data_IF_704208267880
#
_entry.id   IF_704208267880
#
_cell.length_a   1.000
_cell.length_b   1.000
_cell.length_c   1.000
_cell.angle_alpha   90.00
_cell.angle_beta   90.00
_cell.angle_gamma   90.00
#
_symmetry.space_group_name_H-M   'P 1'
#
loop_
_entity.id
_entity.type
_entity.pdbx_description
1 polymer ?
#
# COMPACT_ATOMS: atom_id res chain seq x y z
N UNK A 1 58.15 -0.27 -76.54
CA UNK A 1 56.86 -0.32 -77.34
C UNK A 1 56.13 -1.30 -76.39
N UNK A 2 55.44 -1.50 -75.48
CA UNK A 2 54.90 -2.18 -74.95
C UNK A 2 53.24 -1.79 -74.94
N UNK A 3 52.52 -2.28 -75.87
CA UNK A 3 51.09 -2.48 -75.05
C UNK A 3 50.67 -2.68 -74.22
N UNK A 4 49.65 -2.03 -72.93
CA UNK A 4 48.97 -2.65 -71.72
C UNK A 4 47.56 -2.67 -72.37
N UNK A 5 46.68 -4.09 -72.27
CA UNK A 5 45.11 -3.91 -72.81
C UNK A 5 44.37 -3.32 -71.35
N UNK A 6 43.38 -3.02 -72.05
CA UNK A 6 41.97 -2.49 -71.44
C UNK A 6 41.05 -3.62 -70.96
N UNK A 7 41.29 -3.13 -69.69
CA UNK A 7 40.07 -3.96 -68.44
C UNK A 7 38.19 -3.22 -68.89
N UNK A 8 37.48 -4.22 -68.77
CA UNK A 8 36.39 -3.77 -69.05
C UNK A 8 35.59 -3.23 -67.51
N UNK A 9 34.77 -2.05 -67.59
CA UNK A 9 34.15 -1.43 -66.20
C UNK A 9 32.85 -2.61 -65.86
N UNK A 10 33.18 -3.33 -64.76
CA UNK A 10 31.91 -3.93 -64.65
C UNK A 10 30.73 -2.94 -63.72
N UNK A 11 29.60 -2.73 -63.62
CA UNK A 11 28.83 -1.32 -63.25
C UNK A 11 28.46 -2.57 -62.15
N UNK A 12 28.40 -2.72 -61.35
CA UNK A 12 27.48 -2.85 -60.09
C UNK A 12 26.44 -2.37 -59.81
N UNK A 13 24.89 -2.82 -60.28
CA UNK A 13 23.47 -2.43 -59.81
C UNK A 13 23.21 -2.77 -58.29
N UNK A 14 23.78 -2.06 -57.50
CA UNK A 14 23.43 -1.81 -56.20
C UNK A 14 21.41 -1.75 -55.69
N UNK A 15 21.13 -2.79 -55.61
CA UNK A 15 19.70 -2.87 -55.37
C UNK A 15 19.87 -2.34 -53.49
N UNK A 16 19.30 -1.03 -53.20
CA UNK A 16 18.59 -0.56 -52.07
C UNK A 16 17.43 -1.62 -51.78
N UNK A 17 17.56 -2.66 -50.63
CA UNK A 17 16.48 -3.19 -50.20
C UNK A 17 16.01 -2.35 -49.12
N UNK A 18 14.70 -1.63 -49.06
CA UNK A 18 14.06 -0.58 -47.52
C UNK A 18 13.84 -1.31 -46.68
N UNK A 19 14.93 -1.52 -45.86
CA UNK A 19 14.37 -1.79 -44.56
C UNK A 19 13.30 -0.88 -43.93
N UNK A 20 12.00 -1.05 -44.00
CA UNK A 20 11.15 -0.33 -43.29
C UNK A 20 11.30 -0.12 -41.66
N UNK A 21 12.27 0.22 -40.83
CA UNK A 21 11.85 0.43 -39.27
C UNK A 21 10.58 0.88 -39.09
N UNK A 22 9.67 0.11 -38.57
CA UNK A 22 8.52 0.67 -37.41
C UNK A 22 9.32 0.95 -36.31
N UNK A 23 9.12 2.24 -36.01
CA UNK A 23 9.51 3.01 -35.30
C UNK A 23 8.40 2.53 -34.35
N UNK A 24 8.51 1.98 -33.21
CA UNK A 24 7.47 2.28 -32.52
C UNK A 24 7.00 3.25 -31.79
N UNK A 25 5.92 3.88 -31.33
CA UNK A 25 5.20 5.26 -30.97
C UNK A 25 5.64 5.05 -29.53
N UNK A 26 6.31 5.93 -28.76
CA UNK A 26 7.21 5.72 -27.60
C UNK A 26 5.16 6.00 -27.19
N UNK A 27 5.47 4.69 -25.92
CA UNK A 27 3.98 4.92 -24.69
C UNK A 27 3.92 6.22 -24.47
N UNK A 28 2.71 6.67 -24.26
CA UNK A 28 2.01 8.05 -24.39
C UNK A 28 2.49 7.82 -22.59
N UNK A 29 3.00 8.62 -22.09
CA UNK A 29 3.10 8.74 -20.58
C UNK A 29 1.30 9.40 -20.46
N UNK A 30 0.22 8.53 -19.82
CA UNK A 30 -1.21 8.97 -19.43
C UNK A 30 -1.35 10.38 -18.59
N UNK A 31 -1.63 11.05 -19.84
CA UNK A 31 -2.34 12.14 -19.35
C UNK A 31 -3.01 12.80 -17.89
N UNK A 32 -3.15 13.81 -17.41
CA UNK A 32 -3.90 13.85 -16.41
C UNK A 32 -4.93 13.08 -16.45
N UNK A 33 -5.21 12.65 -15.54
CA UNK A 33 -6.65 11.51 -15.57
C UNK A 33 -7.97 12.83 -15.56
N UNK A 34 -8.76 12.51 -16.42
CA UNK A 34 -10.23 13.46 -16.59
C UNK A 34 -11.16 12.70 -15.59
N UNK A 35 -11.39 13.69 -14.22
CA UNK A 35 -12.37 13.32 -13.11
C UNK A 35 -13.06 13.19 -13.54
N UNK A 36 -13.96 12.33 -13.28
CA UNK A 36 -15.17 11.23 -13.76
C UNK A 36 -16.26 11.82 -12.21
N UNK A 37 -17.26 12.76 -12.67
CA UNK A 37 -18.44 13.00 -11.77
C UNK A 37 -18.63 11.98 -10.69
N UNK A 38 -18.95 12.30 -9.59
CA UNK A 38 -19.11 10.75 -8.66
C UNK A 38 -20.66 10.42 -9.46
N UNK A 39 -21.04 9.49 -9.48
CA UNK A 39 -22.10 8.34 -10.28
C UNK A 39 -22.92 7.35 -9.04
N UNK A 40 -22.23 7.65 -7.69
CA UNK A 40 -23.49 7.50 -6.71
C UNK A 40 -23.76 8.40 -5.29
N UNK A 41 -24.66 8.63 -5.31
CA UNK A 41 -25.30 9.74 -4.11
C UNK A 41 -25.05 9.06 -3.00
N UNK A 42 -24.31 9.13 -2.21
CA UNK A 42 -24.36 8.60 -0.51
C UNK A 42 -24.24 9.55 0.65
N UNK A 43 -24.54 9.04 1.55
CA UNK A 43 -24.51 10.10 2.49
C UNK A 43 -22.88 9.90 3.80
N UNK A 44 -22.88 10.47 4.74
CA UNK A 44 -21.87 10.44 5.59
C UNK A 44 -22.72 10.56 6.70
N UNK A 45 -22.26 9.61 8.16
CA UNK A 45 -22.47 9.91 9.32
C UNK A 45 -21.22 9.67 10.36
N UNK A 46 -20.81 10.36 11.49
CA UNK A 46 -19.97 9.88 12.26
C UNK A 46 -20.60 8.58 13.04
N UNK A 47 -19.64 7.72 13.05
CA UNK A 47 -19.82 6.62 14.18
C UNK A 47 -19.37 6.27 15.36
N UNK A 48 -18.19 6.89 15.34
CA UNK A 48 -17.41 7.21 16.33
C UNK A 48 -16.06 8.26 16.80
N UNK A 49 -16.25 9.42 17.88
CA UNK A 49 -15.65 10.32 17.36
C UNK A 49 -14.60 10.45 18.45
N UNK A 50 -13.50 11.50 18.88
CA UNK A 50 -12.57 11.12 19.73
C UNK A 50 -11.36 10.16 19.88
N UNK A 51 -10.82 9.80 18.85
CA UNK A 51 -10.20 8.53 18.61
C UNK A 51 -8.93 9.87 18.49
N UNK A 52 -7.25 9.10 19.14
CA UNK A 52 -6.10 9.92 18.66
C UNK A 52 -5.70 9.35 17.45
N UNK A 53 -5.41 10.14 16.16
CA UNK A 53 -5.07 9.76 15.31
C UNK A 53 -4.74 8.23 14.93
N UNK A 54 -6.11 8.25 14.61
CA UNK A 54 -7.07 7.00 14.26
C UNK A 54 -6.00 6.03 12.53
N UNK A 55 -5.26 4.82 13.03
CA UNK A 55 -4.99 4.44 11.62
C UNK A 55 -5.12 3.52 10.81
N UNK A 56 -5.95 2.83 11.06
CA UNK A 56 -6.65 1.14 10.66
C UNK A 56 -8.01 0.83 11.52
N UNK A 57 -8.54 0.43 10.50
CA UNK A 57 -9.90 -0.06 11.00
C UNK A 57 -9.83 -1.67 11.01
N UNK A 58 -10.63 -2.48 11.36
CA UNK A 58 -11.08 -4.13 11.32
C UNK A 58 -12.82 -4.24 11.58
N UNK A 59 -13.45 -4.47 11.05
CA UNK A 59 -15.16 -5.08 11.21
C UNK A 59 -14.87 -6.27 11.65
N UNK A 60 -15.06 -6.51 13.03
CA UNK A 60 -15.73 -7.74 13.56
C UNK A 60 -16.64 -8.70 13.20
N UNK A 61 -16.84 -9.98 12.85
CA UNK A 61 -17.99 -10.63 12.61
C UNK A 61 -18.79 -10.50 13.14
N UNK A 62 -19.16 -9.74 14.25
CA UNK A 62 -20.70 -9.21 15.29
C UNK A 62 -21.17 -7.89 15.01
N UNK A 63 -19.98 -7.39 14.07
CA UNK A 63 -20.48 -6.33 12.99
C UNK A 63 -19.92 -4.42 13.88
N UNK A 64 -18.64 -5.07 15.36
CA UNK A 64 -18.12 -4.08 15.99
C UNK A 64 -17.29 -4.00 15.13
N UNK A 65 -16.02 -2.90 15.27
CA UNK A 65 -15.74 -2.27 14.85
C UNK A 65 -14.23 -2.30 15.81
N UNK A 66 -13.01 -2.67 15.79
CA UNK A 66 -11.63 -2.33 16.17
C UNK A 66 -11.15 -1.41 14.72
N UNK A 67 -10.41 -0.75 15.77
CA UNK A 67 -9.84 0.74 15.83
C UNK A 67 -8.35 1.00 16.21
N UNK A 68 -7.01 1.10 15.24
CA UNK A 68 -5.73 1.53 16.11
C UNK A 68 -5.33 2.58 16.23
N UNK A 69 -5.36 3.34 17.37
CA UNK A 69 -4.74 4.67 17.07
C UNK A 69 -3.36 4.57 17.12
N UNK A 70 -2.66 5.34 16.46
CA UNK A 70 -1.36 5.94 16.54
C UNK A 70 -0.37 5.71 17.77
N UNK A 71 -0.69 6.21 19.07
CA UNK A 71 0.33 6.41 20.40
C UNK A 71 0.13 5.00 21.09
N UNK A 72 -0.63 3.63 20.23
CA UNK A 72 -0.29 2.40 21.14
C UNK A 72 -1.57 2.16 21.40
N UNK A 73 -2.91 2.97 21.04
CA UNK A 73 -4.50 2.27 21.87
C UNK A 73 -4.58 1.23 20.82
N UNK A 74 -5.52 0.08 21.07
CA UNK A 74 -6.80 -0.57 20.20
C UNK A 74 -7.82 -0.22 21.10
N UNK A 75 -8.90 -0.15 19.90
CA UNK A 75 -10.36 0.96 20.29
C UNK A 75 -11.40 0.13 19.68
N UNK A 76 -12.30 -0.41 20.59
CA UNK A 76 -13.38 -1.03 19.97
C UNK A 76 -14.98 -0.26 19.88
N UNK A 77 -15.05 0.16 18.87
CA UNK A 77 -16.84 0.56 18.33
C UNK A 77 -17.94 -0.21 18.39
N UNK A 78 -18.78 -0.22 19.54
CA UNK A 78 -19.77 -1.59 20.02
C UNK A 78 -20.78 -0.59 19.02
N UNK A 79 -21.92 -1.68 19.06
CA UNK A 79 -23.33 -1.27 18.53
C UNK A 79 -23.82 -1.43 20.09
N UNK A 80 -24.67 -0.22 20.15
CA UNK A 80 -25.94 0.10 21.00
C UNK A 80 -27.22 -0.64 20.86
N UNK A 81 -27.88 -0.31 22.07
CA UNK A 81 -29.34 -1.52 21.99
C UNK A 81 -30.42 -0.84 21.10
N UNK A 82 -30.27 0.56 20.45
CA UNK A 82 -30.62 1.37 19.51
C UNK A 82 -30.44 1.15 17.69
N UNK A 83 -29.11 -0.14 18.23
CA UNK A 83 -28.41 -0.58 16.51
C UNK A 83 -27.49 1.08 16.19
N UNK A 84 -27.27 1.81 17.08
CA UNK A 84 -26.16 3.06 16.82
C UNK A 84 -24.64 2.98 17.24
N UNK A 85 -23.76 3.37 16.93
CA UNK A 85 -22.65 2.94 17.25
C UNK A 85 -21.90 4.03 18.21
N UNK A 86 -21.21 3.23 19.40
CA UNK A 86 -20.78 3.91 20.20
C UNK A 86 -18.73 3.65 20.48
N UNK A 87 -17.93 4.44 20.86
CA UNK A 87 -16.67 4.46 21.06
C UNK A 87 -16.74 3.66 22.62
N UNK A 88 -16.07 2.46 23.13
CA UNK A 88 -15.88 1.77 24.39
C UNK A 88 -15.10 2.88 25.03
N UNK A 89 -15.28 3.58 25.92
CA UNK A 89 -14.21 4.48 26.93
C UNK A 89 -13.02 3.36 26.94
N UNK A 90 -13.13 2.29 27.34
CA UNK A 90 -11.56 1.64 27.86
C UNK A 90 -11.03 1.36 26.69
N UNK A 91 -10.10 1.30 26.20
CA UNK A 91 -9.04 0.34 24.90
C UNK A 91 -8.75 -0.94 25.54
N UNK A 92 -8.39 -1.38 24.54
CA UNK A 92 -8.29 -3.01 24.63
C UNK A 92 -6.94 -3.08 25.77
N UNK A 93 -7.00 -4.29 26.20
CA UNK A 93 -6.10 -4.45 27.27
C UNK A 93 -4.69 -5.17 26.76
N UNK A 94 -3.46 -5.76 26.68
CA UNK A 94 -3.24 -6.01 26.37
C UNK A 94 -2.15 -5.82 25.14
N UNK A 95 -1.99 -5.00 24.57
CA UNK A 95 -1.06 -4.51 23.15
C UNK A 95 -0.52 -4.18 23.92
N UNK A 96 0.84 -4.32 23.11
CA UNK A 96 2.16 -3.97 22.92
C UNK A 96 2.33 -2.97 23.27
N UNK A 97 3.62 -2.38 24.12
CA UNK A 97 4.29 -1.18 24.25
C UNK A 97 4.86 -1.02 22.54
N UNK A 98 4.55 0.34 21.81
CA UNK A 98 4.96 1.25 20.93
C UNK A 98 5.79 1.85 20.80
N UNK A 99 6.64 2.34 19.82
CA UNK A 99 7.31 3.58 19.56
C UNK A 99 6.27 4.09 18.96
N UNK A 100 6.06 5.66 19.59
CA UNK A 100 4.56 6.67 19.25
C UNK A 100 5.67 7.89 18.96
N UNK A 101 6.34 8.02 18.29
CA UNK A 101 7.25 9.77 17.68
C UNK A 101 7.09 9.60 16.49
N UNK A 102 6.95 10.98 16.17
CA UNK A 102 7.09 11.32 14.44
C UNK A 102 6.21 10.71 13.80
N UNK A 103 6.42 9.85 12.79
CA UNK A 103 5.30 8.75 11.78
C UNK A 103 5.29 7.29 12.57
N UNK A 104 6.03 7.56 14.09
CA UNK A 104 5.67 5.73 14.46
C UNK A 104 4.64 5.64 14.91
N UNK A 105 4.23 3.97 15.76
CA UNK A 105 2.82 4.19 16.32
C UNK A 105 2.70 2.91 16.35
N UNK A 106 1.36 2.18 16.30
CA UNK A 106 0.49 1.42 15.89
C UNK A 106 -0.13 1.58 15.09
N UNK A 107 0.01 0.58 14.01
CA UNK A 107 -0.31 0.28 12.52
C UNK A 107 -1.69 -0.07 12.40
N UNK A 108 -1.32 -1.26 11.28
CA UNK A 108 -2.37 -1.57 11.13
C UNK A 108 -3.05 -2.96 12.04
N UNK A 109 -4.41 -3.16 12.04
CA UNK A 109 -5.29 -4.63 12.62
C UNK A 109 -5.91 -5.32 11.47
N UNK A 110 -5.29 -6.51 11.47
CA UNK A 110 -6.11 -7.42 10.29
C UNK A 110 -6.60 -8.50 11.16
N UNK A 111 -7.97 -9.53 10.69
CA UNK A 111 -8.73 -10.52 11.33
C UNK A 111 -7.95 -11.81 10.93
N UNK A 112 -7.63 -12.64 10.91
CA UNK A 112 -7.55 -14.00 10.63
C UNK A 112 -8.38 -14.00 10.35
N UNK A 113 -8.68 -15.17 8.72
CA UNK A 113 -9.58 -15.55 8.24
C UNK A 113 -10.62 -16.49 9.17
N UNK A 114 -9.70 -16.61 9.90
CA UNK A 114 -10.84 -17.56 11.01
C UNK A 114 -11.06 -16.87 12.04
N UNK A 115 -11.12 -15.55 12.03
CA UNK A 115 -11.48 -15.30 13.70
C UNK A 115 -12.49 -15.50 13.84
N UNK A 116 -13.35 -15.81 13.62
CA UNK A 116 -14.76 -16.02 14.20
C UNK A 116 -14.41 -17.16 15.62
N UNK A 117 -13.87 -18.31 14.49
CA UNK A 117 -13.41 -19.26 15.49
C UNK A 117 -12.08 -19.73 16.34
N UNK A 118 -11.22 -18.56 15.91
CA UNK A 118 -10.09 -18.66 16.99
C UNK A 118 -9.62 -17.77 17.61
N UNK A 119 -10.25 -16.20 16.86
CA UNK A 119 -10.34 -15.12 18.10
C UNK A 119 -9.03 -14.27 17.28
N UNK A 120 -8.33 -14.70 16.43
CA UNK A 120 -7.02 -14.44 16.21
C UNK A 120 -7.33 -13.15 15.25
N UNK A 121 -5.75 -12.23 15.47
CA UNK A 121 -5.70 -11.20 14.60
C UNK A 121 -4.20 -10.73 14.71
N UNK A 122 -4.02 -9.83 14.33
CA UNK A 122 -2.55 -9.20 13.90
C UNK A 122 -2.37 -7.85 13.91
N UNK A 123 -1.34 -7.40 14.11
CA UNK A 123 -1.10 -5.96 14.71
C UNK A 123 0.43 -5.55 14.52
N UNK A 124 0.49 -4.29 13.77
CA UNK A 124 1.91 -3.59 12.86
C UNK A 124 2.44 -2.80 13.81
N UNK A 125 3.10 -2.43 13.99
CA UNK A 125 3.64 -1.01 14.81
C UNK A 125 5.35 -1.04 15.04
N UNK A 126 5.49 -0.01 15.49
CA UNK A 126 7.16 0.40 15.81
C UNK A 126 7.33 0.01 16.95
N UNK A 127 7.94 -0.86 16.94
CA UNK A 127 9.12 -1.07 17.79
C UNK A 127 10.66 -0.44 18.41
N UNK A 128 11.04 -0.69 19.50
CA UNK A 128 12.48 -0.07 20.26
C UNK A 128 12.29 1.26 20.48
N UNK A 129 13.41 2.20 20.37
CA UNK A 129 13.66 3.65 20.31
C UNK A 129 13.76 4.42 19.28
N UNK A 130 13.60 5.57 19.66
CA UNK A 130 14.24 6.93 18.56
C UNK A 130 15.76 6.28 17.94
N UNK A 131 16.46 5.79 18.17
CA UNK A 131 17.63 6.05 17.92
C UNK A 131 18.06 4.64 16.82
N UNK A 132 16.88 3.53 17.70
CA UNK A 132 17.34 1.94 17.10
C UNK A 132 15.42 1.17 17.01
N UNK A 133 15.01 1.47 15.95
CA UNK A 133 13.57 1.31 16.04
C UNK A 133 13.76 0.09 14.84
N UNK A 134 12.53 -0.72 14.50
CA UNK A 134 11.86 -1.79 13.75
C UNK A 134 10.68 -1.39 13.25
N UNK A 135 9.90 -2.61 12.25
CA UNK A 135 8.74 -2.67 12.14
C UNK A 135 8.65 -4.05 12.54
N UNK A 136 7.59 -4.19 13.49
CA UNK A 136 6.95 -5.62 14.23
C UNK A 136 5.78 -5.84 14.12
N UNK A 137 5.15 -7.28 13.39
CA UNK A 137 4.12 -7.68 13.72
C UNK A 137 4.21 -8.53 14.74
N UNK A 138 2.80 -8.81 15.18
CA UNK A 138 2.63 -10.07 16.47
C UNK A 138 1.28 -10.41 16.09
N UNK A 139 1.10 -11.78 15.94
CA UNK A 139 -0.22 -12.27 16.32
C UNK A 139 -0.95 -12.54 17.77
N UNK A 140 -1.91 -12.66 17.65
CA UNK A 140 -2.75 -12.40 19.42
C UNK A 140 -4.05 -13.25 19.47
N UNK A 141 -4.21 -13.34 20.51
CA UNK A 141 -5.91 -13.77 20.33
C UNK A 141 -6.87 -12.48 20.90
N UNK A 142 -7.59 -12.33 20.29
CA UNK A 142 -8.82 -10.80 21.24
C UNK A 142 -10.05 -11.75 21.83
N UNK A 143 -10.44 -11.35 22.96
CA UNK A 143 -11.39 -12.40 23.41
C UNK A 143 -12.84 -11.42 23.87
N UNK A 144 -12.59 -9.75 23.34
CA UNK A 144 -13.45 -9.02 23.38
C UNK A 144 -13.00 -8.13 24.19
N UNK A 145 -12.16 -7.79 24.92
CA UNK A 145 -11.36 -6.84 26.22
C UNK A 145 -10.39 -6.73 25.74
N UNK A 146 -9.43 -7.84 25.89
CA UNK A 146 -8.06 -8.05 26.27
C UNK A 146 -7.32 -8.95 24.78
N UNK A 147 -6.32 -8.70 24.69
CA UNK A 147 -5.02 -9.48 23.90
C UNK A 147 -4.59 -11.07 25.00
N UNK A 148 -4.54 -11.73 24.34
CA UNK A 148 -3.79 -12.69 24.70
C UNK A 148 -2.81 -13.35 23.35
N UNK A 149 -1.85 -14.72 24.06
CA UNK A 149 -0.93 -15.21 23.73
C UNK A 149 0.12 -14.57 22.70
N UNK A 150 0.51 -12.53 22.87
CA UNK A 150 0.59 -11.90 22.15
C UNK A 150 2.07 -12.10 21.65
N UNK A 151 2.66 -12.87 19.99
CA UNK A 151 3.57 -13.35 19.99
C UNK A 151 4.18 -12.47 18.42
N UNK A 152 5.52 -12.30 18.53
CA UNK A 152 6.04 -11.69 17.36
C UNK A 152 6.38 -12.72 16.58
N UNK A 153 5.83 -12.59 15.48
CA UNK A 153 5.87 -13.38 14.06
C UNK A 153 6.83 -12.73 12.94
N UNK A 154 7.14 -11.36 12.97
CA UNK A 154 7.98 -10.45 12.14
C UNK A 154 8.87 -9.38 13.10
N UNK A 155 10.42 -9.27 12.50
CA UNK A 155 10.03 -7.82 12.95
C UNK A 155 11.46 -7.28 11.63
N UNK A 156 11.26 -6.35 11.76
CA UNK A 156 12.07 -5.97 10.43
C UNK A 156 13.70 -5.71 10.66
N UNK A 157 14.88 -5.94 9.89
CA UNK A 157 16.01 -5.79 9.70
C UNK A 157 16.44 -5.17 8.83
N UNK A 158 18.02 -4.50 9.00
CA UNK A 158 18.58 -3.83 10.33
C UNK A 158 17.36 -3.10 11.38
N UNK A 159 18.02 -2.65 12.62
CA UNK A 159 17.34 -1.22 13.07
C UNK A 159 17.55 0.15 11.92
N UNK A 160 16.31 0.56 12.37
CA UNK A 160 16.92 2.10 11.71
C UNK A 160 17.01 3.26 12.78
N UNK A 161 17.72 4.42 12.78
CA UNK A 161 17.69 5.16 13.50
C UNK A 161 16.84 6.77 13.21
N UNK A 162 15.60 6.41 12.36
CA UNK A 162 14.47 7.44 12.14
C UNK A 162 13.53 7.07 12.30
N UNK A 163 12.35 8.08 13.07
CA UNK A 163 11.01 7.34 13.14
C UNK A 163 9.79 7.77 12.00
N UNK A 164 10.53 7.71 10.77
CA UNK A 164 9.89 7.77 9.52
C UNK A 164 10.02 6.56 8.42
N UNK A 165 9.14 6.66 7.42
CA UNK A 165 8.90 5.71 6.95
C UNK A 165 8.70 3.99 7.12
N UNK A 166 7.91 3.54 7.84
CA UNK A 166 7.70 2.66 8.47
C UNK A 166 6.68 1.26 7.22
N UNK A 167 6.13 2.15 6.51
CA UNK A 167 5.10 1.45 5.99
C UNK A 167 3.73 0.61 6.83
N UNK A 168 3.95 -0.52 7.06
CA UNK A 168 2.98 -1.17 8.46
C UNK A 168 2.15 -1.98 7.78
N UNK A 169 1.40 -1.50 6.44
CA UNK A 169 0.16 -2.31 6.17
C UNK A 169 0.60 -3.78 5.31
N UNK A 170 -0.42 -4.74 6.12
CA UNK A 170 -0.56 -5.61 5.92
C UNK A 170 -1.83 -6.80 4.89
N UNK A 171 -1.32 -7.28 4.30
CA UNK A 171 -2.44 -8.18 3.36
C UNK A 171 -2.11 -10.01 3.51
N UNK A 172 -3.75 -10.61 3.45
CA UNK A 172 -4.00 -11.68 3.01
C UNK A 172 -3.49 -12.53 1.71
N UNK A 173 -2.40 -13.30 1.45
CA UNK A 173 -2.85 -13.62 0.03
C UNK A 173 -3.57 -15.02 -0.09
N UNK A 174 -3.84 -15.61 -1.46
CA UNK A 174 -4.59 -16.38 -1.47
C UNK A 174 -4.57 -18.22 -1.01
N UNK A 175 -2.89 -18.44 -0.71
CA UNK A 175 -2.42 -19.08 -0.34
C UNK A 175 -2.56 -19.16 1.59
N UNK A 176 -2.83 -17.96 2.09
CA UNK A 176 -3.30 -17.60 3.81
C UNK A 176 -2.04 -17.03 3.93
N UNK A 177 -0.66 -17.13 3.43
CA UNK A 177 0.11 -16.26 3.72
C UNK A 177 0.27 -14.58 3.93
N UNK A 178 1.10 -14.10 4.87
CA UNK A 178 1.24 -12.17 5.23
C UNK A 178 2.08 -12.04 4.23
N UNK A 179 1.32 -11.11 3.87
CA UNK A 179 2.66 -9.90 3.43
C UNK A 179 2.43 -8.36 4.08
N UNK A 180 4.00 -7.79 4.09
CA UNK A 180 3.64 -6.45 5.13
C UNK A 180 4.76 -5.57 4.25
N UNK A 181 4.48 -4.55 4.24
CA UNK A 181 4.81 -3.47 3.12
C UNK A 181 5.87 -2.75 4.67
N UNK A 182 7.00 -2.57 3.96
CA UNK A 182 8.11 -1.82 4.71
C UNK A 182 8.49 -0.66 4.31
N UNK A 183 8.90 0.63 4.61
CA UNK A 183 9.37 1.62 4.24
C UNK A 183 10.90 1.80 4.36
N UNK A 184 11.70 2.72 3.71
CA UNK A 184 12.91 2.51 3.33
C UNK A 184 13.22 3.81 4.10
N UNK A 185 12.79 3.99 5.50
CA UNK A 185 13.80 4.48 6.39
C UNK A 185 13.73 6.00 6.24
N UNK A 186 13.25 6.63 4.99
CA UNK A 186 13.34 7.55 4.92
C UNK A 186 15.09 8.51 4.43
N UNK A 187 16.26 8.08 5.51
CA UNK A 187 17.71 7.96 4.98
C UNK A 187 18.34 7.21 4.66
N UNK A 188 17.88 5.67 4.32
CA UNK A 188 18.60 4.91 3.83
C UNK A 188 18.08 4.22 2.44
N UNK A 189 17.26 5.40 1.73
CA UNK A 189 16.52 4.80 0.50
C UNK A 189 17.50 4.26 -0.41
N UNK A 190 18.53 3.95 -0.39
CA UNK A 190 19.59 3.36 -0.98
C UNK A 190 19.13 1.35 -1.07
N UNK A 191 18.84 1.41 0.35
CA UNK A 191 18.82 0.22 0.88
C UNK A 191 17.37 -0.63 0.61
N UNK A 192 16.86 0.30 -0.35
CA UNK A 192 15.21 0.09 -0.75
C UNK A 192 15.99 -1.04 -2.09
N UNK A 193 16.57 -1.07 -2.61
CA UNK A 193 17.41 -1.69 -3.71
C UNK A 193 18.05 -2.55 -3.22
N UNK A 194 18.40 -2.91 -1.71
CA UNK A 194 20.00 -4.39 -1.29
C UNK A 194 18.75 -5.00 -0.61
N UNK A 195 19.12 -6.39 -0.87
CA UNK A 195 18.28 -7.82 -0.57
C UNK A 195 18.75 -8.47 0.99
N UNK A 196 19.87 -7.66 1.12
CA UNK A 196 20.75 -7.55 2.82
C UNK A 196 19.63 -7.12 3.86
N UNK A 197 18.39 -6.69 3.37
CA UNK A 197 17.67 -5.33 4.38
C UNK A 197 16.19 -6.00 4.11
N UNK A 198 15.32 -5.47 4.87
CA UNK A 198 13.69 -4.91 4.67
C UNK A 198 13.32 -3.49 4.99
N UNK A 199 14.01 -2.85 5.01
CA UNK A 199 13.73 -1.00 4.51
C UNK A 199 13.73 -1.12 2.93
N UNK A 200 12.38 -0.74 2.70
CA UNK A 200 11.88 -0.23 0.94
C UNK A 200 11.56 -1.85 0.45
N UNK A 201 11.09 -3.09 1.19
CA UNK A 201 10.55 -4.10 0.63
C UNK A 201 9.05 -4.23 0.99
N UNK A 202 8.23 -5.55 0.28
CA UNK A 202 7.13 -5.98 0.84
C UNK A 202 7.51 -7.40 0.85
N UNK A 203 7.34 -7.92 2.25
CA UNK A 203 8.05 -9.51 2.95
C UNK A 203 6.59 -10.17 2.74
N UNK A 204 7.12 -11.48 2.86
CA UNK A 204 6.03 -12.91 2.62
C UNK A 204 6.00 -13.59 3.90
N UNK A 205 5.66 -13.73 4.91
CA UNK A 205 5.90 -14.75 5.53
C UNK A 205 4.60 -15.64 6.34
N UNK A 206 4.41 -16.77 7.13
CA UNK A 206 3.39 -17.52 7.14
C UNK A 206 2.96 -16.85 8.81
N UNK A 207 1.35 -17.08 8.66
CA UNK A 207 0.75 -16.63 9.67
C UNK A 207 1.51 -16.81 11.30
N UNK A 208 2.15 -17.62 11.49
CA UNK A 208 3.41 -18.39 12.53
C UNK A 208 4.46 -17.39 12.07
N UNK A 209 4.68 -16.62 11.19
CA UNK A 209 6.25 -16.28 11.14
C UNK A 209 7.06 -17.05 10.35
N UNK A 210 7.00 -18.45 10.00
CA UNK A 210 7.62 -19.18 9.47
C UNK A 210 7.94 -18.29 7.73
N UNK A 211 9.14 -18.78 6.91
CA UNK A 211 9.28 -17.81 5.75
C UNK A 211 8.92 -19.35 4.57
N UNK A 212 7.64 -18.45 4.09
CA UNK A 212 7.52 -19.95 2.90
C UNK A 212 8.51 -20.43 2.19
N UNK A 213 8.77 -21.65 1.16
CA UNK A 213 10.17 -21.93 1.00
C UNK A 213 9.59 -21.64 -0.78
N UNK A 214 8.81 -20.99 -1.45
CA UNK A 214 8.77 -20.79 -2.49
C UNK A 214 9.03 -18.95 -2.42
N UNK A 215 9.67 -18.04 -1.53
CA UNK A 215 9.50 -16.67 -1.73
C UNK A 215 10.46 -16.75 -2.70
N UNK A 216 10.51 -15.79 -3.24
CA UNK A 216 11.25 -15.35 -5.00
C UNK A 216 13.19 -15.77 -4.50
N UNK A 217 13.56 -15.19 -2.85
CA UNK A 217 14.94 -14.60 -2.71
C UNK A 217 15.53 -15.99 -1.85
N UNK A 218 14.62 -17.26 -1.42
CA UNK A 218 14.95 -18.29 -0.70
C UNK A 218 16.54 -18.69 -0.92
N UNK A 219 17.30 -19.07 -0.40
CA UNK A 219 18.73 -19.41 -0.94
C UNK A 219 19.43 -18.78 -1.72
N UNK A 220 18.90 -17.32 -1.98
CA UNK A 220 20.07 -16.51 -2.19
C UNK A 220 20.67 -15.93 -1.29
N UNK A 221 22.25 -16.21 -1.58
CA UNK A 221 23.28 -15.87 -0.99
C UNK A 221 23.13 -14.79 -0.35
N UNK A 222 23.54 -13.97 0.59
CA UNK A 222 22.78 -12.00 0.66
C UNK A 222 21.93 -11.66 1.04
N UNK A 223 20.98 -12.24 0.28
CA UNK A 223 19.02 -12.34 0.92
C UNK A 223 18.43 -12.36 1.91
N UNK A 224 17.54 -11.57 2.19
CA UNK A 224 16.67 -12.12 3.46
C UNK A 224 15.52 -12.83 2.78
N UNK A 225 15.52 -14.27 3.54
CA UNK A 225 14.74 -14.94 2.96
C UNK A 225 13.06 -14.18 2.49
N UNK A 226 12.43 -13.67 3.58
CA UNK A 226 11.18 -12.75 3.88
C UNK A 226 10.73 -11.87 2.47
N UNK A 227 12.18 -11.30 1.76
CA UNK A 227 11.65 -10.52 1.10
C UNK A 227 10.98 -11.16 -0.53
N UNK A 228 9.58 -10.20 -0.80
CA UNK A 228 8.49 -10.81 -1.53
C UNK A 228 8.58 -9.61 -3.04
N UNK A 229 9.14 -8.47 -3.14
CA UNK A 229 9.40 -7.63 -3.59
C UNK A 229 10.38 -6.54 -3.49
N UNK A 230 10.84 -5.32 -3.85
CA UNK A 230 11.76 -4.86 -3.36
C UNK A 230 11.56 -3.45 -4.16
N UNK A 231 12.37 -2.60 -3.57
CA UNK A 231 12.27 -1.02 -4.54
C UNK A 231 10.98 -0.16 -4.29
N UNK A 232 10.44 -0.42 -2.96
CA UNK A 232 9.84 0.16 -2.55
C UNK A 232 10.43 1.47 -1.65
N UNK A 233 9.32 3.09 -1.46
CA UNK A 233 9.79 4.14 -0.59
C UNK A 233 9.01 3.53 0.59
N UNK A 234 7.52 3.93 1.12
CA UNK A 234 6.75 4.02 1.60
C UNK A 234 5.57 3.65 1.45
N UNK A 235 5.23 2.37 1.21
CA UNK A 235 3.50 1.58 1.61
C UNK A 235 3.08 2.00 2.28
N UNK A 236 1.78 2.50 2.14
CA UNK A 236 1.11 2.55 3.40
C UNK A 236 -0.39 2.49 3.05
N UNK A 237 -0.80 1.44 1.71
CA UNK A 237 -2.03 1.02 1.57
C UNK A 237 -2.07 -0.56 0.65
N UNK A 238 -2.41 -1.66 0.85
CA UNK A 238 -2.12 -2.95 0.51
C UNK A 238 -3.75 -3.71 0.39
N UNK A 239 -4.51 -4.29 -0.79
CA UNK A 239 -4.81 -4.98 -1.55
C UNK A 239 -4.29 -6.42 -1.89
N UNK A 240 -5.26 -7.20 -1.05
CA UNK A 240 -4.93 -8.67 -1.63
C UNK A 240 -6.53 -8.67 -2.49
N UNK A 241 -6.02 -9.54 -3.86
CA UNK A 241 -7.85 -10.08 -4.60
C UNK A 241 -7.50 -11.21 -4.88
N UNK A 242 -7.61 -12.14 -4.00
CA UNK A 242 -7.25 -13.67 -3.92
C UNK A 242 -7.88 -14.57 -5.08
N UNK A 243 -9.13 -14.29 -5.17
CA UNK A 243 -10.01 -14.81 -6.90
C UNK A 243 -9.31 -14.75 -7.91
N UNK A 244 -8.77 -13.03 -8.01
CA UNK A 244 -7.90 -12.96 -9.38
C UNK A 244 -5.95 -13.47 -9.22
N UNK A 245 -5.87 -14.01 -8.41
CA UNK A 245 -4.57 -13.71 -8.01
C UNK A 245 -3.20 -12.34 -7.72
N UNK A 246 -3.68 -11.46 -7.76
CA UNK A 246 -3.56 -9.77 -7.55
C UNK A 246 -3.50 -9.63 -6.20
N UNK A 247 -1.88 -8.80 -5.95
CA UNK A 247 -1.77 -7.69 -4.97
C UNK A 247 -1.27 -6.09 -5.22
N UNK A 248 -2.59 -5.52 -4.89
CA UNK A 248 -2.17 -3.76 -5.05
C UNK A 248 -1.60 -3.36 -4.02
N UNK A 249 -0.48 -2.33 -4.03
CA UNK A 249 -0.28 -1.75 -2.63
C UNK A 249 0.01 -0.15 -3.79
N UNK A 250 -0.12 0.76 -2.95
CA UNK A 250 0.06 2.18 -3.18
C UNK A 250 1.09 2.67 -2.25
N UNK A 251 2.08 3.68 -2.52
CA UNK A 251 3.12 4.41 -1.38
C UNK A 251 3.07 5.39 -1.88
N UNK A 252 4.06 6.88 -1.19
CA UNK A 252 4.50 8.02 -1.19
C UNK A 252 5.44 7.85 -1.96
N UNK A 253 5.52 8.59 -2.63
CA UNK A 253 6.74 9.58 -3.54
C UNK A 253 7.08 10.32 -2.97
N UNK A 254 8.12 11.34 -3.33
CA UNK A 254 9.07 12.55 -2.94
C UNK A 254 8.65 13.62 -3.55
N UNK A 255 7.85 14.49 -2.79
CA UNK A 255 7.35 16.00 -3.04
C UNK A 255 6.08 15.66 -5.16
N UNK A 256 5.62 14.51 -5.23
CA UNK A 256 4.97 13.80 -6.32
C UNK A 256 5.31 12.61 -6.32
N UNK A 257 4.94 11.91 -7.35
CA UNK A 257 5.27 10.38 -7.51
C UNK A 257 4.90 9.75 -6.96
N UNK A 258 4.10 9.51 -6.07
CA UNK A 258 3.15 8.40 -5.49
C UNK A 258 2.71 7.79 -6.69
N UNK A 259 2.55 6.42 -6.53
CA UNK A 259 2.11 5.45 -7.27
C UNK A 259 1.18 3.96 -6.59
N UNK A 260 0.42 3.74 -7.25
CA UNK A 260 -0.19 2.50 -7.49
C UNK A 260 0.35 1.29 -8.36
N UNK A 261 0.74 0.40 -7.90
CA UNK A 261 1.41 -0.71 -8.20
C UNK A 261 0.70 -2.38 -7.91
N UNK A 262 0.95 -2.76 -9.33
CA UNK A 262 0.89 -4.36 -8.56
C UNK A 262 1.63 -5.26 -8.30
N UNK A 263 1.76 -5.76 -7.65
CA UNK A 263 2.82 -6.68 -6.49
C UNK A 263 3.16 -7.47 -7.48
N UNK A 264 4.55 -7.83 -7.92
CA UNK A 264 4.80 -9.83 -8.24
C UNK A 264 5.69 -10.52 -7.37
N UNK A 265 5.82 -11.60 -7.11
CA UNK A 265 6.96 -12.20 -6.39
C UNK A 265 7.46 -11.65 -7.28
N UNK A 266 9.41 -11.33 -6.29
CA UNK A 266 10.68 -10.97 -6.67
C UNK A 266 10.57 -9.38 -8.10
N UNK A 267 9.32 -8.92 -8.22
CA UNK A 267 9.56 -7.59 -8.40
C UNK A 267 10.31 -6.09 -7.80
N UNK A 268 11.14 -5.42 -8.81
CA UNK A 268 11.46 -3.84 -8.50
C UNK A 268 10.89 -3.04 -8.66
N UNK A 269 10.23 -2.55 -8.23
CA UNK A 269 9.71 -1.07 -8.16
C UNK A 269 10.11 0.18 -8.12
N UNK A 270 11.42 -0.01 -8.08
CA UNK A 270 12.27 0.97 -8.98
C UNK A 270 12.77 2.13 -7.58
N UNK A 271 12.14 2.54 -6.49
CA UNK A 271 13.02 3.54 -5.81
C UNK A 271 14.12 2.96 -5.41
N UNK A 272 15.10 3.67 -5.21
CA UNK A 272 14.67 5.38 -5.85
C UNK A 272 15.76 5.21 -6.90
N UNK A 273 16.01 4.44 -8.14
CA UNK A 273 16.67 4.30 -9.11
C UNK A 273 15.78 4.93 -10.38
N UNK A 274 14.35 4.81 -9.72
CA UNK A 274 13.29 5.86 -10.66
C UNK A 274 12.09 6.01 -9.79
N UNK A 275 12.00 7.27 -10.13
CA UNK A 275 10.75 7.89 -9.55
C UNK A 275 10.29 9.28 -10.27
N UNK A 276 8.65 9.64 -10.55
CA UNK A 276 8.11 10.50 -10.58
C UNK A 276 8.54 11.96 -9.82
N UNK A 277 8.74 11.14 -8.65
CA UNK A 277 8.89 12.47 -7.64
C UNK A 277 10.29 13.56 -7.60
N UNK A 278 10.45 14.67 -7.22
CA UNK A 278 12.10 15.14 -6.84
C UNK A 278 11.78 15.55 -5.22
N UNK A 279 13.08 15.82 -5.11
CA UNK A 279 13.59 15.21 -3.13
C UNK A 279 12.48 16.81 -2.92
N UNK A 280 12.58 17.52 -1.37
CA UNK A 280 11.78 18.15 -0.95
C UNK A 280 12.65 19.24 -1.19
N UNK A 281 13.62 19.54 -1.49
CA UNK A 281 14.38 20.73 -1.62
C UNK A 281 14.57 20.99 -2.96
N UNK A 282 13.73 20.30 -3.75
CA UNK A 282 13.62 20.17 -5.15
C UNK A 282 14.28 19.88 -6.19
N UNK A 283 15.44 19.22 -5.72
CA UNK A 283 16.55 18.70 -6.03
C UNK A 283 16.09 17.50 -7.34
N UNK A 284 16.43 17.03 -8.36
CA UNK A 284 16.20 15.41 -8.72
C UNK A 284 16.84 14.49 -8.18
N UNK A 285 16.06 13.40 -7.48
CA UNK A 285 16.63 12.50 -7.17
C UNK A 285 17.53 11.60 -7.85
N UNK A 286 16.75 11.05 -9.24
CA UNK A 286 17.09 10.56 -10.39
C UNK A 286 16.93 10.85 -11.87
N UNK A 287 17.53 10.76 -12.49
CA UNK A 287 17.29 10.95 -14.36
C UNK A 287 15.94 10.00 -14.88
N UNK A 288 16.04 9.12 -14.13
CA UNK A 288 15.14 8.06 -14.96
C UNK A 288 14.29 8.07 -13.87
N UNK A 289 12.79 7.98 -15.00
CA UNK A 289 11.06 7.61 -15.20
C UNK A 289 11.44 6.02 -15.45
N UNK A 290 12.15 5.28 -15.98
CA UNK A 290 12.03 3.46 -16.08
C UNK A 290 13.48 3.64 -16.08
N UNK A 291 13.61 2.26 -15.89
CA UNK A 291 15.34 1.59 -15.80
C UNK A 291 14.76 0.08 -16.50
N UNK A 292 15.69 -0.32 -16.80
CA UNK A 292 15.52 -2.18 -17.34
C UNK A 292 16.17 -2.71 -15.99
N UNK A 293 14.42 -3.83 -15.61
CA UNK A 293 14.45 -4.29 -14.86
C UNK A 293 13.71 -4.37 -13.73
N UNK A 294 12.82 -2.68 -13.74
CA UNK A 294 11.86 -1.99 -13.41
C UNK A 294 10.29 -2.42 -13.07
N UNK A 295 9.51 -2.75 -12.49
CA UNK A 295 8.36 -2.58 -13.12
C UNK A 295 8.00 -1.40 -12.64
N UNK A 296 6.89 -0.53 -13.52
CA UNK A 296 6.67 0.82 -13.36
C UNK A 296 5.49 0.77 -12.85
N UNK A 297 4.56 1.73 -12.25
CA UNK A 297 3.67 1.53 -11.73
C UNK A 297 2.70 1.96 -12.61
N UNK A 298 1.32 1.69 -11.87
CA UNK A 298 -0.23 1.59 -13.02
C UNK A 298 -0.28 3.07 -12.73
N UNK A 299 -0.44 3.15 -11.46
CA UNK A 299 -0.78 5.05 -11.87
C UNK A 299 -0.08 5.97 -10.64
N UNK A 300 0.54 6.59 -11.03
CA UNK A 300 1.30 7.61 -10.35
C UNK A 300 0.29 9.33 -10.28
N UNK A 301 0.54 9.57 -9.38
CA UNK A 301 -0.27 10.77 -8.82
C UNK A 301 1.05 11.85 -8.36
N UNK A 302 1.16 13.27 -9.50
CA UNK A 302 1.87 14.36 -9.75
C UNK A 302 1.16 15.35 -9.73
N UNK A 303 0.69 16.40 -8.69
CA UNK A 303 1.39 16.29 -7.49
C UNK A 303 0.58 15.22 -6.65
N UNK A 304 1.46 14.89 -5.64
CA UNK A 304 1.42 13.88 -4.21
C UNK A 304 0.19 14.46 -4.27
N UNK A 305 -0.85 13.32 -3.82
CA UNK A 305 -1.95 13.05 -3.00
C UNK A 305 -1.75 12.91 -1.41
N UNK A 306 -0.54 12.11 -1.05
CA UNK A 306 -0.23 11.46 -0.25
C UNK A 306 -0.92 10.62 0.41
N UNK A 307 -1.24 9.22 -0.75
CA UNK A 307 -2.09 8.41 -0.84
C UNK A 307 -1.77 6.85 0.98
N UNK A 308 -3.04 7.13 1.71
CA UNK A 308 -2.36 6.03 2.72
C UNK A 308 -3.63 4.87 3.31
N UNK A 309 -4.92 5.05 3.21
CA UNK A 309 -5.55 3.43 2.87
C UNK A 309 -6.06 3.11 2.19
N UNK A 310 -6.15 1.64 1.73
CA UNK A 310 -7.05 1.29 0.58
C UNK A 310 -7.70 0.08 0.56
N UNK A 311 -8.99 0.23 -0.11
CA UNK A 311 -9.83 -0.78 -0.01
C UNK A 311 -10.29 -1.25 -1.14
N UNK A 312 -10.75 -2.68 -1.33
CA UNK A 312 -11.32 -3.30 -2.82
C UNK A 312 -12.77 -3.15 -2.61
N UNK A 313 -13.61 -2.65 -3.23
CA UNK A 313 -15.02 -2.71 -2.94
C UNK A 313 -15.76 -3.23 -3.89
N UNK A 314 -16.88 -4.97 -3.10
CA UNK A 314 -17.49 -5.49 -4.21
C UNK A 314 -18.89 -5.64 -3.21
N UNK A 315 -18.95 -4.88 -2.84
CA UNK A 315 -20.28 -4.73 -1.35
C UNK A 315 -21.23 -4.33 -2.76
N UNK A 316 -22.66 -4.79 -1.93
CA UNK A 316 -23.87 -4.57 -2.04
C UNK A 316 -24.50 -3.06 -2.40
N UNK A 317 -24.05 -2.44 -1.88
CA UNK A 317 -24.59 -1.04 -1.42
C UNK A 317 -24.50 0.01 -2.70
N UNK A 318 -23.36 0.06 -3.19
CA UNK A 318 -22.53 0.52 -4.55
C UNK A 318 -22.56 0.13 -5.45
N UNK A 319 -23.68 -0.33 -6.75
CA UNK A 319 -23.52 -1.51 -7.62
C UNK A 319 -21.99 -0.98 -8.87
N UNK A 320 -22.26 0.44 -8.90
CA UNK A 320 -21.75 1.49 -9.76
C UNK A 320 -19.97 1.51 -9.12
N UNK A 321 -19.61 0.78 -7.81
CA UNK A 321 -18.34 1.12 -7.42
C UNK A 321 -17.75 -0.33 -7.69
N UNK A 322 -18.61 -1.40 -7.48
CA UNK A 322 -17.80 -2.65 -8.01
C UNK A 322 -17.06 -2.79 -8.78
N UNK A 323 -15.37 -3.34 -8.10
CA UNK A 323 -14.24 -3.47 -8.78
C UNK A 323 -13.44 -2.52 -8.83
N UNK A 324 -13.63 -1.87 -8.15
CA UNK A 324 -12.65 -0.85 -7.95
C UNK A 324 -12.07 -0.95 -6.64
N UNK A 325 -10.78 0.19 -6.59
CA UNK A 325 -10.12 0.52 -5.26
C UNK A 325 -10.10 1.71 -4.63
N UNK A 326 -10.68 1.84 -3.70
CA UNK A 326 -10.52 3.38 -2.80
C UNK A 326 -9.15 3.45 -2.38
N UNK A 327 -8.50 4.76 -2.31
CA UNK A 327 -7.62 5.02 -1.96
C UNK A 327 -7.86 6.79 -1.36
N UNK A 328 -7.47 6.26 -0.08
CA UNK A 328 -7.64 7.47 1.16
C UNK A 328 -6.19 8.60 0.21
N UNK A 329 -6.93 9.85 1.30
CA UNK A 329 -5.29 10.82 0.76
C UNK A 329 -5.47 11.54 1.67
N UNK A 330 -4.28 11.79 2.02
CA UNK A 330 -4.17 12.79 3.29
C UNK A 330 -3.84 14.38 3.11
N UNK A 331 -3.43 14.20 1.80
CA UNK A 331 -2.93 15.56 1.00
C UNK A 331 -4.02 16.24 0.60
N UNK A 332 -4.92 15.82 -0.12
CA UNK A 332 -5.81 16.19 -1.29
C UNK A 332 -7.17 16.10 -0.06
N UNK A 333 -7.26 15.33 0.72
CA UNK A 333 -8.21 15.36 1.83
C UNK A 333 -9.56 14.45 1.05
N UNK A 334 -9.44 13.95 0.40
CA UNK A 334 -10.34 12.64 -0.67
C UNK A 334 -9.80 11.39 -0.73
N UNK A 335 -10.98 10.64 -0.89
CA UNK A 335 -10.33 9.63 -1.78
C UNK A 335 -10.79 9.76 -2.94
N UNK A 336 -9.53 8.88 -3.56
CA UNK A 336 -9.37 8.68 -5.24
C UNK A 336 -10.48 6.88 -5.55
N UNK A 337 -11.31 7.15 -6.11
CA UNK A 337 -12.27 5.66 -6.95
C UNK A 337 -11.17 5.25 -8.02
N UNK A 338 -10.59 4.13 -7.70
CA UNK A 338 -9.68 3.55 -8.96
C UNK A 338 -10.91 2.29 -10.18
N UNK A 339 -11.44 1.98 -10.92
CA UNK A 339 -12.18 1.46 -11.50
C UNK A 339 -10.34 0.41 -12.04
N UNK A 340 -11.25 -0.77 -11.77
CA UNK A 340 -10.06 -1.48 -11.86
C UNK A 340 -11.03 -2.92 -13.69
N UNK A 341 -10.34 -2.35 -14.29
CA UNK A 341 -11.13 -3.79 -15.55
C UNK A 341 -10.19 -4.58 -16.25
N UNK A 342 -10.38 -5.39 -15.56
CA UNK A 342 -9.55 -6.69 -16.14
C UNK A 342 -7.68 -6.66 -15.39
N UNK A 343 -7.78 -5.65 -14.36
CA UNK A 343 -6.80 -5.19 -13.33
C UNK A 343 -6.08 -4.17 -14.13
N UNK A 344 -6.77 -3.37 -15.07
CA UNK A 344 -6.19 -2.26 -15.21
C UNK A 344 -6.91 -0.97 -14.67
N UNK A 345 -6.09 -0.05 -14.43
CA UNK A 345 -6.82 1.17 -13.78
C UNK A 345 -7.86 2.02 -15.06
N UNK A 346 -8.94 2.39 -14.47
CA UNK A 346 -9.97 3.48 -15.81
C UNK A 346 -9.62 4.33 -15.07
N UNK A 347 -10.47 5.38 -15.59
CA UNK A 347 -10.85 6.66 -15.27
C UNK A 347 -10.88 7.20 -13.84
N UNK A 348 -10.53 8.22 -12.88
CA UNK A 348 -10.91 8.07 -11.44
C UNK A 348 -11.64 8.98 -11.04
N UNK A 349 -12.26 8.66 -10.00
CA UNK A 349 -12.97 9.57 -9.40
C UNK A 349 -12.53 9.95 -8.36
N UNK A 350 -12.45 11.67 -8.01
CA UNK A 350 -12.53 12.45 -6.14
C UNK A 350 -13.65 11.95 -5.59
N UNK A 351 -14.14 11.39 -4.34
CA UNK A 351 -15.07 11.46 -3.68
C UNK A 351 -14.64 12.30 -2.15
N UNK A 352 -15.86 12.48 -1.18
CA UNK A 352 -15.44 12.94 0.13
C UNK A 352 -14.78 13.91 -0.19
N UNK A 353 -14.56 15.07 -1.00
CA UNK A 353 -14.34 16.63 -0.48
C UNK A 353 -14.58 17.37 0.14
N UNK A 354 -16.26 17.14 0.27
CA UNK A 354 -16.42 18.09 0.95
C UNK A 354 -16.38 17.64 2.61
N UNK A 355 -15.58 16.89 2.98
CA UNK A 355 -15.33 16.29 4.47
C UNK A 355 -14.36 17.53 4.85
N UNK A 356 -13.61 17.94 3.94
CA UNK A 356 -12.61 18.68 3.70
C UNK A 356 -11.22 18.46 4.99
N UNK A 357 -11.02 17.25 5.07
CA UNK A 357 -10.28 16.32 6.14
C UNK A 357 -9.51 15.22 5.34
N UNK A 358 -8.08 15.41 6.46
CA UNK A 358 -7.28 14.06 5.88
C UNK A 358 -7.58 12.61 6.16
N UNK A 359 -7.82 12.09 5.14
CA UNK A 359 -8.32 10.46 5.00
C UNK A 359 -7.15 9.30 5.19
N UNK A 360 -7.20 9.18 6.34
CA UNK A 360 -6.21 7.97 6.78
C UNK A 360 -6.54 6.42 6.35
N UNK A 361 -7.74 6.15 6.56
CA UNK A 361 -8.38 4.57 5.93
C UNK A 361 -9.87 4.36 5.43
N UNK A 362 -9.38 3.60 4.92
CA UNK A 362 -10.98 3.48 4.19
C UNK A 362 -11.31 1.59 4.53
N UNK A 363 -12.53 1.08 4.46
CA UNK A 363 -12.49 0.03 5.13
C UNK A 363 -13.99 -0.56 3.85
N UNK A 364 -14.07 -1.64 2.97
CA UNK A 364 -15.49 -2.03 2.36
C UNK A 364 -15.83 -3.05 3.86
N UNK A 365 -17.08 -3.10 4.05
CA UNK A 365 -17.78 -3.29 5.58
C UNK A 365 -18.44 -4.67 4.55
N UNK A 366 -18.67 -5.83 5.41
CA UNK A 366 -19.50 -7.16 4.85
C UNK A 366 -20.95 -6.58 4.36
N UNK A 367 -21.72 -5.71 4.91
CA UNK A 367 -23.19 -5.07 4.85
C UNK A 367 -22.94 -3.89 3.52
N UNK A 368 -21.74 -3.84 3.01
CA UNK A 368 -21.74 -3.23 1.79
C UNK A 368 -21.33 -1.45 1.83
N UNK A 369 -21.23 -0.85 3.20
CA UNK A 369 -20.78 0.40 3.29
C UNK A 369 -19.34 0.40 3.43
N UNK A 370 -19.38 1.47 3.15
CA UNK A 370 -17.52 2.02 3.19
C UNK A 370 -17.79 2.57 4.57
N UNK A 371 -16.44 2.31 5.96
CA UNK A 371 -15.86 2.94 6.77
C UNK A 371 -14.75 3.87 6.54
N UNK A 372 -14.97 5.35 7.21
CA UNK A 372 -13.20 5.67 6.72
C UNK A 372 -12.73 6.59 8.08
N UNK A 373 -11.42 6.61 7.90
CA UNK A 373 -11.06 6.80 9.23
C UNK A 373 -10.19 8.64 8.84
N UNK A 374 -10.62 9.46 9.24
CA UNK A 374 -10.04 11.01 9.58
C UNK A 374 -8.42 11.16 10.09
N UNK A 375 -7.92 11.12 9.57
CA UNK A 375 -6.41 11.76 10.52
C UNK A 375 -6.36 12.78 11.41
N UNK A 376 -6.43 12.31 12.85
CA UNK A 376 -6.66 14.10 13.67
C UNK A 376 -6.10 13.25 15.03
N UNK A 377 -5.71 14.43 15.84
CA UNK A 377 -5.71 13.88 17.19
C UNK A 377 -7.05 13.91 18.04
N UNK A 378 -8.54 14.36 17.35
CA UNK A 378 -10.08 14.28 17.38
C UNK A 378 -10.39 13.58 16.10
N UNK A 379 -9.92 12.57 16.06
CA UNK A 379 -10.40 11.81 14.88
C UNK A 379 -11.67 10.99 14.77
N UNK A 380 -11.59 10.44 13.59
CA UNK A 380 -13.42 9.97 13.68
C UNK A 380 -13.72 8.63 12.74
N UNK A 381 -14.66 7.63 12.93
CA UNK A 381 -15.07 6.65 12.45
C UNK A 381 -16.16 7.73 11.40
N UNK A 382 -16.36 7.20 9.85
CA UNK A 382 -17.03 7.58 9.15
C UNK A 382 -17.70 6.86 8.51
N UNK A 383 -19.15 6.44 8.38
CA UNK A 383 -19.84 4.95 7.97
C UNK A 383 -20.39 6.27 6.77
N UNK A 384 -20.04 5.44 4.80
CA UNK A 384 -20.69 5.51 3.86
C UNK A 384 -21.57 4.66 3.59
N UNK A 385 -22.41 5.12 3.54
CA UNK A 385 -24.62 4.69 2.80
C UNK A 385 -24.73 5.07 1.42
N UNK A 386 -25.48 4.52 0.96
CA UNK A 386 -26.57 4.94 -0.28
C UNK A 386 -27.29 6.35 0.36
N UNK A 387 -28.28 7.08 -0.24
CA UNK A 387 -28.96 8.04 0.40
C UNK A 387 -30.71 7.36 -0.04
#
# INVERSE_FOLDING_TARGET
>A
MHHRPRRPSLAIVMTLAGASWLAGAPARAAGPSTDVAPRAAYRIESVADGLDHPWSLATLPDGRLLVTERPGRLRVVERDAAGGFRLRAAPVEGVPAVLAEGQSGLFDVMLDPDFAANGVLYLSFAHGTQSANHLRVVRARFDGARLHDVRAIFTSRPAKSHTQHFGGRMALLADGTLVVGMGDGNLERTDAQRLSTHLGKIVRVGRDGGVPADNPFVGRAGALPEIYSLGHRNPQGMVSLPARGALYAHEHGSKGGDELNRIEPGANHGWPVTTGGVDYTGARITPYRTYPGVTPPLVEWTPSIAPAGMAHYDGPMFPAWRGSLFVTALKEKSVRRVPLAGGVPGPQETLFTELDERLRDVRAAPDGALYLLTEAREGRVLRVTPR
#
